data_IF_576224584630
#
_entry.id   IF_576224584630
#
_cell.length_a   1.000
_cell.length_b   1.000
_cell.length_c   1.000
_cell.angle_alpha   90.00
_cell.angle_beta   90.00
_cell.angle_gamma   90.00
#
_symmetry.space_group_name_H-M   'P 1'
#
loop_
_entity.id
_entity.type
_entity.pdbx_description
1 polymer ?
#
# COMPACT_ATOMS: atom_id res chain seq x y z
N UNK A 1 14.82 -4.08 -2.30
CA UNK A 1 15.22 -3.54 -3.57
C UNK A 1 14.37 -3.70 -4.49
N UNK A 2 14.97 -2.65 -5.55
CA UNK A 2 13.65 -2.15 -6.65
C UNK A 2 14.47 -2.87 -7.59
N UNK A 3 13.07 -3.34 -8.39
CA UNK A 3 13.38 -3.89 -9.94
C UNK A 3 13.79 -3.45 -10.82
N UNK A 4 13.30 -2.25 -10.70
CA UNK A 4 13.32 -1.38 -12.13
C UNK A 4 14.51 -0.14 -11.55
N UNK A 5 15.32 -0.09 -11.28
CA UNK A 5 16.57 1.11 -11.00
C UNK A 5 17.55 0.87 -11.83
N UNK A 6 18.02 -0.39 -12.52
CA UNK A 6 19.28 -0.45 -13.23
C UNK A 6 19.58 0.72 -14.52
N UNK A 7 20.60 0.49 -14.93
CA UNK A 7 21.30 1.71 -15.75
C UNK A 7 19.82 1.32 -17.38
N UNK A 8 19.95 0.12 -17.44
CA UNK A 8 19.27 -0.85 -18.56
C UNK A 8 18.03 0.21 -18.61
N UNK A 9 17.19 0.54 -17.47
CA UNK A 9 15.61 0.94 -17.02
C UNK A 9 15.50 2.06 -17.18
N UNK A 10 16.92 2.82 -17.62
CA UNK A 10 16.73 4.37 -17.99
C UNK A 10 17.44 5.18 -19.47
N UNK A 11 16.40 5.50 -19.73
CA UNK A 11 17.01 6.76 -20.61
C UNK A 11 18.05 7.18 -20.95
N UNK A 12 18.26 7.94 -21.97
CA UNK A 12 19.57 8.64 -22.27
C UNK A 12 20.00 9.93 -21.45
N UNK A 13 18.70 10.21 -20.54
CA UNK A 13 18.49 11.44 -19.80
C UNK A 13 18.85 11.00 -18.68
N UNK A 14 18.70 9.77 -18.34
CA UNK A 14 18.81 9.41 -16.99
C UNK A 14 17.42 9.07 -16.23
N UNK A 15 16.55 9.06 -16.97
CA UNK A 15 14.65 8.84 -16.37
C UNK A 15 14.28 7.35 -16.83
N UNK A 16 13.42 6.95 -16.10
CA UNK A 16 12.81 6.10 -15.81
C UNK A 16 11.99 5.75 -17.70
N UNK A 17 12.17 4.40 -17.91
CA UNK A 17 11.71 4.24 -19.51
C UNK A 17 10.37 4.46 -19.58
N UNK A 18 9.47 5.27 -20.14
CA UNK A 18 8.19 5.12 -20.07
C UNK A 18 7.49 3.79 -20.68
N UNK A 19 8.40 2.71 -21.20
CA UNK A 19 7.43 1.64 -20.90
C UNK A 19 7.25 1.05 -19.50
N UNK A 20 7.53 1.34 -18.31
CA UNK A 20 7.41 2.01 -17.33
C UNK A 20 6.61 2.56 -16.04
N UNK A 21 6.53 3.71 -16.74
CA UNK A 21 5.87 4.73 -16.09
C UNK A 21 4.75 5.60 -17.07
N UNK A 22 4.40 5.18 -18.46
CA UNK A 22 3.66 6.06 -19.29
C UNK A 22 1.98 4.83 -19.32
N UNK A 23 1.00 5.99 -19.67
CA UNK A 23 -0.17 5.52 -20.17
C UNK A 23 -0.43 4.08 -20.06
N UNK A 24 0.50 3.51 -21.02
CA UNK A 24 -0.02 2.28 -22.13
C UNK A 24 0.95 1.52 -21.56
N UNK A 25 1.53 1.46 -20.06
CA UNK A 25 2.55 0.56 -19.66
C UNK A 25 1.53 -0.35 -19.06
N UNK A 26 2.03 -1.60 -19.31
CA UNK A 26 1.54 -3.21 -19.11
C UNK A 26 2.28 -3.71 -17.41
N UNK A 27 3.46 -3.03 -17.22
CA UNK A 27 4.36 -3.27 -16.26
C UNK A 27 3.44 -3.27 -14.51
N UNK A 28 2.66 -2.72 -14.56
CA UNK A 28 1.76 -2.43 -13.67
C UNK A 28 0.72 -3.62 -13.13
N UNK A 29 0.68 -4.54 -14.41
CA UNK A 29 -0.33 -5.35 -14.12
C UNK A 29 -0.03 -6.84 -13.69
N UNK A 30 1.51 -6.96 -13.74
CA UNK A 30 1.96 -8.65 -13.01
C UNK A 30 2.40 -7.77 -11.20
N UNK A 31 1.98 -6.71 -11.19
CA UNK A 31 2.41 -6.24 -9.69
C UNK A 31 1.20 -6.21 -8.49
N UNK A 32 1.18 -6.55 -7.99
CA UNK A 32 0.23 -6.33 -6.65
C UNK A 32 -0.48 -4.70 -6.55
N UNK A 33 -1.20 -4.59 -6.91
CA UNK A 33 -2.33 -2.72 -7.12
C UNK A 33 -1.32 -2.47 -5.49
N UNK A 34 -0.93 -1.19 -6.20
CA UNK A 34 -1.10 0.10 -4.44
C UNK A 34 -2.07 -0.13 -3.77
N UNK A 35 -2.96 -0.25 -3.98
CA UNK A 35 -4.10 0.14 -3.71
C UNK A 35 -4.08 -1.28 -2.77
N UNK A 36 -4.01 -2.20 -2.56
CA UNK A 36 -4.22 -3.77 -2.23
C UNK A 36 -2.95 -3.09 -0.98
N UNK A 37 -1.65 -3.48 -2.09
CA UNK A 37 -0.31 -3.13 -0.91
C UNK A 37 -1.24 -1.97 0.33
N UNK A 38 -1.34 -0.72 -0.20
CA UNK A 38 -1.87 -0.19 0.79
C UNK A 38 -2.90 -0.12 1.84
N UNK A 39 -3.59 -1.22 1.50
CA UNK A 39 -4.85 -1.43 2.33
C UNK A 39 -4.39 -2.75 3.19
N UNK A 40 -3.99 -3.74 2.67
CA UNK A 40 -3.25 -4.86 3.15
C UNK A 40 -1.72 -4.98 3.81
N UNK A 41 -1.45 -4.40 3.22
CA UNK A 41 0.28 -4.84 3.38
C UNK A 41 1.09 -3.31 4.72
N UNK A 42 1.04 -2.49 3.73
CA UNK A 42 0.94 -1.22 4.66
C UNK A 42 0.23 -0.93 5.90
N UNK A 43 0.90 -0.97 6.47
CA UNK A 43 0.84 -0.04 8.28
C UNK A 43 -0.75 -0.59 8.28
N UNK A 44 -1.79 -1.67 8.42
CA UNK A 44 -2.41 -1.88 7.87
C UNK A 44 -3.49 -1.32 9.44
N UNK A 45 -3.13 -1.53 10.55
CA UNK A 45 -3.48 -1.22 12.05
C UNK A 45 -3.34 0.56 12.34
N UNK A 46 -2.37 1.36 11.24
CA UNK A 46 -2.52 2.59 11.46
C UNK A 46 -3.90 3.01 11.38
N UNK A 47 -4.44 2.31 10.35
CA UNK A 47 -5.62 3.07 9.16
C UNK A 47 -6.53 2.47 10.76
N UNK A 48 -6.94 1.42 10.81
CA UNK A 48 -7.86 0.54 12.23
C UNK A 48 -7.99 1.38 12.90
N UNK A 49 -6.59 1.96 13.88
CA UNK A 49 -6.78 2.77 14.62
C UNK A 49 -7.27 4.12 14.62
N UNK A 50 -7.39 4.74 12.81
CA UNK A 50 -7.77 5.97 12.91
C UNK A 50 -8.98 6.11 12.79
N UNK A 51 -9.26 4.69 12.04
CA UNK A 51 -10.85 4.92 12.04
C UNK A 51 -11.91 4.52 13.69
N UNK A 52 -11.15 3.95 14.55
CA UNK A 52 -11.75 4.07 15.78
C UNK A 52 -11.28 5.46 16.27
N UNK A 53 -10.45 5.88 16.46
CA UNK A 53 -10.59 7.46 16.68
C UNK A 53 -11.43 7.79 15.92
N UNK A 54 -11.26 8.03 14.76
CA UNK A 54 -12.55 8.85 14.20
C UNK A 54 -14.07 8.50 14.65
N UNK A 55 -14.59 6.98 14.85
CA UNK A 55 -15.51 6.74 15.84
C UNK A 55 -15.86 7.52 16.92
N UNK A 56 -14.78 7.19 17.67
CA UNK A 56 -14.79 8.00 18.95
C UNK A 56 -15.01 9.10 18.78
N UNK A 57 -14.82 9.91 17.66
CA UNK A 57 -15.11 11.43 17.68
C UNK A 57 -16.38 11.40 17.22
N UNK A 58 -16.64 10.38 16.32
CA UNK A 58 -18.30 10.81 15.94
C UNK A 58 -19.09 10.48 16.87
N UNK A 59 -18.83 10.20 18.33
CA UNK A 59 -19.83 9.69 19.33
C UNK A 59 -19.73 8.49 19.99
N UNK A 60 -19.42 7.52 19.32
CA UNK A 60 -19.58 5.92 19.25
C UNK A 60 -18.73 5.52 20.59
N UNK A 61 -19.44 4.92 21.59
CA UNK A 61 -18.45 4.31 22.66
C UNK A 61 -17.67 4.13 22.75
N UNK A 62 -16.64 4.52 23.45
CA UNK A 62 -15.12 4.15 23.44
C UNK A 62 -14.84 3.18 24.33
N UNK A 63 -16.01 2.44 25.15
CA UNK A 63 -15.36 1.16 26.06
C UNK A 63 -16.14 0.18 25.13
N UNK A 64 -16.77 0.06 23.95
CA UNK A 64 -16.68 -1.10 23.04
C UNK A 64 -16.19 -0.95 21.71
N UNK A 65 -15.03 -0.30 21.71
CA UNK A 65 -14.13 0.29 20.75
C UNK A 65 -12.97 -0.53 21.66
N UNK A 66 -12.52 -1.44 20.53
CA UNK A 66 -11.07 -2.37 20.49
C UNK A 66 -10.08 -1.81 19.93
N UNK A 67 -8.88 -1.40 19.99
CA UNK A 67 -7.68 -1.33 19.42
C UNK A 67 -6.97 -2.74 18.98
N UNK A 68 -6.61 -2.20 17.88
CA UNK A 68 -5.59 -4.15 17.68
C UNK A 68 -4.66 -3.92 17.96
N UNK A 69 -4.10 -4.60 19.25
CA UNK A 69 -3.43 -4.84 19.72
C UNK A 69 -2.28 -5.81 19.46
N UNK A 70 -2.47 -6.97 18.55
CA UNK A 70 -1.49 -8.11 18.71
C UNK A 70 -0.66 -7.83 17.17
N UNK A 71 0.39 -8.33 16.91
CA UNK A 71 1.73 -8.03 15.85
C UNK A 71 1.71 -8.84 14.47
N UNK A 72 0.44 -9.71 14.85
CA UNK A 72 0.63 -10.16 13.32
C UNK A 72 0.40 -9.67 11.98
N UNK A 73 1.04 -9.50 11.03
CA UNK A 73 0.62 -9.40 9.62
C UNK A 73 -0.49 -9.30 8.80
N UNK A 74 -1.14 -9.27 8.44
CA UNK A 74 -1.73 -10.06 7.44
C UNK A 74 -1.48 -10.63 5.90
N UNK A 75 -1.95 -12.01 6.27
CA UNK A 75 -0.59 -12.89 5.04
C UNK A 75 -1.88 -12.67 3.95
N UNK A 76 -2.36 -11.99 3.58
CA UNK A 76 -3.19 -11.56 2.37
C UNK A 76 -2.41 -11.19 1.30
N UNK A 77 -1.99 -12.23 0.36
CA UNK A 77 -1.56 -12.17 -0.87
C UNK A 77 -2.73 -11.96 -1.60
N UNK A 78 -2.09 -10.93 -2.90
CA UNK A 78 -2.54 -10.83 -4.16
C UNK A 78 -2.92 -11.46 -5.46
N UNK A 79 -3.10 -12.73 -4.82
CA UNK A 79 -3.44 -13.92 -6.09
C UNK A 79 -3.67 -15.05 -5.43
#
# INVERSE_FOLDING_TARGET
MSVINKAKDRDSKGRIKRKYTGPYSTYWLSHTPRWWVKMFMNKPKRRQNKRICMAVIRGEDPNGLIYPLGNRKPHEYYW
#
